data_IF_156796623329
#
_entry.id   IF_156796623329
#
_cell.length_a   1.000
_cell.length_b   1.000
_cell.length_c   1.000
_cell.angle_alpha   90.00
_cell.angle_beta   90.00
_cell.angle_gamma   90.00
#
_symmetry.space_group_name_H-M   'P 1'
#
loop_
_entity.id
_entity.type
_entity.pdbx_description
1 polymer ?
#
# COMPACT_ATOMS: atom_id res chain seq x y z
N UNK A 1 43.29 16.10 16.79
CA UNK A 1 42.98 16.59 15.21
C UNK A 1 42.03 17.11 14.93
N UNK A 2 41.82 18.20 14.64
CA UNK A 2 41.58 18.94 13.23
C UNK A 2 41.12 18.19 12.61
N UNK A 3 40.22 18.51 11.73
CA UNK A 3 39.67 19.35 11.37
C UNK A 3 37.88 19.02 10.53
N UNK A 4 37.53 19.96 11.05
CA UNK A 4 35.72 20.14 10.45
C UNK A 4 35.86 20.68 8.89
N UNK A 5 35.82 20.00 7.92
CA UNK A 5 35.00 20.93 6.52
C UNK A 5 33.72 20.98 6.00
N UNK A 6 32.99 21.39 6.20
CA UNK A 6 32.09 22.30 5.67
C UNK A 6 32.20 23.43 4.67
N UNK A 7 31.86 23.12 3.16
CA UNK A 7 31.87 24.36 2.42
C UNK A 7 30.53 24.80 1.61
N UNK A 8 30.51 26.02 1.96
CA UNK A 8 28.98 26.41 1.41
C UNK A 8 29.54 26.72 -0.69
N UNK A 9 28.04 26.72 -0.96
CA UNK A 9 28.11 27.24 -2.10
C UNK A 9 26.64 27.82 -2.25
N UNK A 10 26.56 29.00 -2.14
CA UNK A 10 25.57 29.94 -2.59
C UNK A 10 25.77 30.69 -4.06
N UNK A 11 25.28 30.79 -5.01
CA UNK A 11 25.01 31.71 -5.63
C UNK A 11 24.34 31.79 -6.94
N UNK A 12 23.09 32.52 -6.27
CA UNK A 12 22.82 33.91 -7.34
C UNK A 12 22.44 33.64 -8.75
N UNK A 13 20.96 34.06 -9.11
CA UNK A 13 20.50 34.43 -10.50
C UNK A 13 18.88 34.81 -10.05
N UNK A 14 19.61 36.61 -10.22
CA UNK A 14 18.62 37.64 -10.11
C UNK A 14 18.71 38.41 -11.07
N UNK A 15 17.72 39.08 -11.64
CA UNK A 15 17.73 40.29 -13.01
C UNK A 15 18.00 40.07 -14.28
N UNK A 16 17.47 40.23 -15.09
CA UNK A 16 16.59 41.35 -15.74
C UNK A 16 15.75 41.28 -17.02
N UNK A 17 14.40 41.55 -16.14
CA UNK A 17 13.88 42.87 -17.16
C UNK A 17 13.51 43.05 -18.46
N UNK A 18 12.52 43.35 -18.91
CA UNK A 18 11.96 43.29 -20.17
C UNK A 18 10.56 44.54 -19.87
N UNK A 19 10.79 45.30 -19.62
CA UNK A 19 9.21 46.09 -19.32
C UNK A 19 8.61 46.99 -20.55
N UNK A 20 8.09 47.16 -20.53
CA UNK A 20 7.01 48.65 -21.41
C UNK A 20 7.32 49.13 -22.17
N UNK A 21 6.49 48.86 -23.32
CA UNK A 21 6.47 50.44 -24.15
C UNK A 21 4.62 50.92 -23.79
N UNK A 22 4.17 52.12 -23.40
CA UNK A 22 2.37 52.40 -23.61
C UNK A 22 2.66 53.57 -24.73
N UNK A 23 1.15 53.77 -24.99
CA UNK A 23 0.70 54.51 -25.49
C UNK A 23 0.79 55.24 -27.31
N UNK A 24 -0.21 54.89 -27.52
CA UNK A 24 -0.78 56.65 -28.02
C UNK A 24 -2.35 56.26 -29.07
N UNK A 25 -3.17 56.48 -28.70
CA UNK A 25 -4.68 57.08 -29.21
C UNK A 25 -4.31 58.12 -29.66
N UNK A 26 -5.58 58.94 -30.52
CA UNK A 26 -6.57 58.58 -30.66
C UNK A 26 -7.20 59.09 -32.45
N UNK A 27 -8.11 59.17 -32.78
CA UNK A 27 -9.53 59.71 -32.08
C UNK A 27 -10.70 58.66 -33.74
N UNK A 28 -11.81 58.27 -32.68
CA UNK A 28 -13.36 58.68 -33.33
C UNK A 28 -14.02 58.35 -34.54
N UNK A 29 -14.49 57.44 -34.93
CA UNK A 29 -16.13 57.60 -35.53
C UNK A 29 -16.88 56.37 -35.17
N UNK A 30 -17.94 56.53 -34.40
CA UNK A 30 -19.07 55.59 -33.88
C UNK A 30 -20.08 55.33 -34.92
N UNK A 31 -20.21 54.35 -34.83
CA UNK A 31 -21.49 53.31 -35.00
C UNK A 31 -22.26 52.53 -33.92
N UNK A 32 -22.87 52.05 -33.54
CA UNK A 32 -23.85 51.28 -33.01
C UNK A 32 -23.62 49.87 -33.02
N UNK A 33 -23.69 49.77 -31.21
CA UNK A 33 -24.38 48.45 -30.48
C UNK A 33 -25.54 48.20 -30.71
N UNK A 34 -26.45 47.27 -30.63
CA UNK A 34 -27.79 46.52 -31.03
C UNK A 34 -27.53 45.07 -31.25
N UNK A 35 -27.81 44.23 -29.37
CA UNK A 35 -27.60 43.14 -28.80
C UNK A 35 -28.48 42.53 -29.88
N UNK A 36 -28.00 41.23 -30.28
CA UNK A 36 -28.72 39.73 -30.00
C UNK A 36 -28.03 38.58 -29.14
N UNK A 37 -27.63 38.47 -28.25
CA UNK A 37 -27.20 37.14 -27.79
C UNK A 37 -28.06 35.93 -28.26
N UNK A 38 -27.66 35.13 -28.48
CA UNK A 38 -27.89 33.85 -29.17
C UNK A 38 -27.69 32.85 -27.70
N UNK A 39 -28.05 32.55 -26.30
CA UNK A 39 -28.15 31.71 -25.55
C UNK A 39 -27.45 30.28 -26.42
N UNK A 40 -26.78 29.61 -26.80
CA UNK A 40 -26.56 28.02 -26.77
C UNK A 40 -26.85 27.88 -26.06
N UNK A 41 -28.05 26.83 -25.72
CA UNK A 41 -28.36 26.04 -25.05
C UNK A 41 -27.57 24.96 -25.40
N UNK A 42 -26.54 24.81 -24.26
CA UNK A 42 -25.37 23.60 -24.42
C UNK A 42 -26.36 22.73 -23.47
N UNK A 43 -26.96 21.69 -23.69
CA UNK A 43 -27.78 21.07 -23.03
C UNK A 43 -26.45 20.53 -22.58
N UNK A 44 -26.63 20.41 -20.58
CA UNK A 44 -26.05 20.20 -19.68
C UNK A 44 -26.24 18.12 -19.75
N UNK A 45 -25.33 17.66 -20.33
CA UNK A 45 -25.31 15.94 -20.36
C UNK A 45 -25.16 15.51 -18.90
N UNK A 46 -26.29 14.87 -18.15
CA UNK A 46 -26.14 14.70 -16.47
C UNK A 46 -24.73 13.95 -16.66
N UNK A 47 -24.23 15.10 -15.69
CA UNK A 47 -23.22 14.04 -14.86
C UNK A 47 -22.91 12.47 -15.01
N UNK A 48 -22.30 11.67 -15.76
CA UNK A 48 -22.32 10.45 -15.17
C UNK A 48 -21.86 10.26 -14.25
N UNK A 49 -22.71 9.37 -13.08
CA UNK A 49 -22.96 9.39 -11.65
C UNK A 49 -21.74 8.18 -11.51
N UNK A 50 -20.72 8.75 -11.15
CA UNK A 50 -19.09 8.04 -11.28
C UNK A 50 -20.02 6.80 -10.46
N UNK A 51 -19.99 5.35 -10.92
CA UNK A 51 -19.46 4.21 -10.42
C UNK A 51 -18.98 4.18 -9.34
N UNK A 52 -19.81 3.69 -8.06
CA UNK A 52 -18.89 3.65 -7.03
C UNK A 52 -17.22 2.63 -6.63
N UNK A 53 -16.61 3.33 -6.57
CA UNK A 53 -14.85 2.19 -6.52
C UNK A 53 -15.44 1.25 -5.54
N UNK A 54 -14.79 0.11 -7.07
CA UNK A 54 -14.97 -1.05 -5.93
C UNK A 54 -13.66 -1.14 -5.52
N UNK A 55 -14.08 -1.90 -4.39
CA UNK A 55 -13.46 -2.27 -3.56
C UNK A 55 -13.27 -3.55 -2.43
N UNK A 56 -11.92 -4.08 -2.90
CA UNK A 56 -11.28 -5.61 -1.88
C UNK A 56 -12.08 -5.68 -0.52
N UNK A 57 -12.84 -6.87 -0.10
CA UNK A 57 -13.53 -7.18 1.30
C UNK A 57 -12.09 -8.71 1.29
N UNK A 58 -10.95 -6.96 2.05
CA UNK A 58 -9.88 -8.33 2.30
C UNK A 58 -9.90 -8.93 3.66
N UNK A 59 -10.78 -8.07 4.20
CA UNK A 59 -11.36 -8.82 5.95
C UNK A 59 -11.66 -10.15 5.74
N UNK A 60 -12.24 -10.16 4.91
CA UNK A 60 -12.52 -12.10 5.01
C UNK A 60 -11.95 -12.52 4.97
N UNK A 61 -10.22 -12.44 4.39
CA UNK A 61 -9.52 -13.09 4.33
C UNK A 61 -8.18 -12.96 4.96
N UNK A 62 -8.21 -11.80 5.71
CA UNK A 62 -7.56 -11.60 6.67
C UNK A 62 -7.95 -11.89 8.13
N UNK A 63 -9.09 -11.43 8.24
CA UNK A 63 -9.85 -11.83 9.85
C UNK A 63 -9.29 -13.66 10.87
N UNK A 64 -9.74 -14.23 9.94
CA UNK A 64 -9.50 -15.78 9.82
C UNK A 64 -7.82 -15.91 10.81
N UNK A 65 -6.92 -15.18 9.71
CA UNK A 65 -5.28 -15.79 10.35
C UNK A 65 -5.35 -14.58 11.52
N UNK A 66 -5.65 -13.40 11.87
CA UNK A 66 -5.40 -12.82 12.99
C UNK A 66 -6.58 -12.73 14.19
N UNK A 67 -7.34 -13.53 13.75
CA UNK A 67 -8.62 -13.78 14.96
C UNK A 67 -7.81 -14.64 15.98
N UNK A 68 -7.99 -14.30 17.31
CA UNK A 68 -8.10 -14.62 18.43
C UNK A 68 -7.94 -13.84 19.91
N UNK A 69 -7.35 -14.76 21.24
CA UNK A 69 -7.24 -14.12 22.05
C UNK A 69 -5.83 -13.88 22.52
N UNK A 70 -5.34 -12.65 23.10
CA UNK A 70 -3.90 -12.37 23.25
C UNK A 70 -3.86 -11.83 24.63
N UNK A 71 -4.11 -12.79 25.95
CA UNK A 71 -3.89 -12.82 27.04
C UNK A 71 -2.32 -12.83 28.17
N UNK A 72 -1.54 -11.99 27.66
CA UNK A 72 -0.41 -11.95 27.95
C UNK A 72 0.04 -10.57 28.77
N UNK A 73 1.29 -11.03 29.10
CA UNK A 73 1.68 -9.71 29.83
C UNK A 73 1.82 -8.54 29.31
N UNK A 74 0.38 -7.93 28.99
CA UNK A 74 -0.29 -7.12 28.81
C UNK A 74 0.45 -5.34 29.54
N UNK A 75 0.82 -4.18 29.00
CA UNK A 75 1.50 -3.02 29.60
C UNK A 75 0.56 -2.08 28.36
N UNK A 76 -0.05 -1.01 29.75
CA UNK A 76 -1.09 -0.03 29.45
C UNK A 76 0.19 1.73 28.71
N UNK A 77 -0.13 1.76 27.49
CA UNK A 77 0.91 3.07 26.94
C UNK A 77 -0.01 4.70 26.82
N UNK A 78 0.58 5.63 27.57
CA UNK A 78 2.05 6.00 28.03
C UNK A 78 2.44 5.46 28.84
N UNK A 79 1.93 5.51 30.08
CA UNK A 79 1.95 4.95 31.31
C UNK A 79 2.91 3.92 31.89
N UNK A 80 3.10 2.85 31.14
CA UNK A 80 3.67 1.52 31.35
C UNK A 80 3.49 0.38 32.46
N UNK A 81 1.62 0.97 32.88
CA UNK A 81 1.43 0.19 34.14
C UNK A 81 0.79 -0.96 33.65
N UNK A 82 1.13 -2.42 34.13
CA UNK A 82 0.82 -3.20 33.81
C UNK A 82 -0.39 -3.45 33.97
N UNK A 83 -1.31 -4.46 32.93
CA UNK A 83 -2.44 -4.73 33.17
C UNK A 83 -2.81 -6.34 33.09
N UNK A 84 -3.74 -6.79 33.79
CA UNK A 84 -4.48 -8.19 33.47
C UNK A 84 -5.75 -7.65 32.26
N UNK A 85 -5.17 -7.63 30.99
CA UNK A 85 -5.67 -7.45 29.57
C UNK A 85 -5.70 -8.78 28.90
N UNK A 86 -6.98 -8.37 27.70
CA UNK A 86 -6.86 -9.40 26.65
C UNK A 86 -6.89 -8.59 25.93
N UNK A 87 -6.45 -8.46 24.56
CA UNK A 87 -6.97 -8.24 23.45
C UNK A 87 -7.58 -9.18 22.54
N UNK A 88 -9.07 -9.39 22.05
CA UNK A 88 -9.51 -10.31 20.90
C UNK A 88 -9.84 -10.01 20.07
N UNK A 89 -9.36 -10.55 18.97
CA UNK A 89 -9.55 -9.89 17.62
C UNK A 89 -10.64 -10.98 17.06
N UNK A 90 -11.53 -10.60 16.77
CA UNK A 90 -12.54 -11.55 15.76
C UNK A 90 -11.79 -11.40 14.21
N UNK A 91 -12.20 -12.39 13.89
CA UNK A 91 -12.71 -13.21 12.30
C UNK A 91 -13.44 -12.15 11.52
N UNK A 92 -14.41 -11.26 12.35
CA UNK A 92 -15.28 -10.21 11.79
C UNK A 92 -14.55 -8.94 11.69
N UNK A 93 -13.12 -8.60 12.43
CA UNK A 93 -12.75 -7.20 12.08
C UNK A 93 -12.76 -6.20 13.57
N UNK A 94 -13.82 -6.87 14.41
CA UNK A 94 -14.00 -6.11 15.73
C UNK A 94 -12.87 -6.85 16.52
N UNK A 95 -11.99 -5.74 17.24
CA UNK A 95 -10.84 -6.01 18.05
C UNK A 95 -11.13 -5.35 19.34
N UNK A 96 -11.23 -5.69 20.58
CA UNK A 96 -12.08 -5.70 21.84
C UNK A 96 -10.59 -5.49 23.22
N UNK A 97 -10.45 -4.72 23.63
CA UNK A 97 -9.80 -4.87 25.14
C UNK A 97 -10.28 -3.95 26.00
N UNK A 98 -10.66 -4.10 27.22
CA UNK A 98 -11.55 -3.68 28.47
C UNK A 98 -12.50 -2.72 27.67
N UNK A 99 -12.31 -1.60 27.72
CA UNK A 99 -13.30 -0.49 27.03
C UNK A 99 -13.17 0.09 26.12
N UNK A 100 -11.49 -0.38 25.36
CA UNK A 100 -11.40 -0.30 24.03
C UNK A 100 -12.07 -1.36 23.35
N UNK A 101 -12.73 -0.93 21.70
CA UNK A 101 -13.96 -1.56 20.73
C UNK A 101 -13.51 -0.77 19.38
N UNK A 102 -12.73 -1.47 18.70
CA UNK A 102 -12.69 -1.17 17.40
C UNK A 102 -13.25 -2.08 16.20
N UNK A 103 -13.87 -1.44 15.04
CA UNK A 103 -14.10 -2.18 14.09
C UNK A 103 -12.86 -1.85 12.54
N UNK A 104 -12.07 -2.81 13.19
CA UNK A 104 -11.10 -2.96 11.47
C UNK A 104 -11.70 -2.94 9.78
N UNK A 105 -12.70 -3.15 9.57
CA UNK A 105 -13.56 -2.87 8.89
C UNK A 105 -13.18 -1.44 8.08
N UNK A 106 -13.28 -0.64 9.14
CA UNK A 106 -13.13 1.07 8.23
C UNK A 106 -11.38 0.79 8.66
N UNK A 107 -10.77 0.00 8.43
CA UNK A 107 -9.25 -0.08 8.12
C UNK A 107 -8.84 0.36 6.69
N UNK A 108 -8.03 1.82 6.52
CA UNK A 108 -7.72 2.47 5.31
C UNK A 108 -6.57 1.38 4.58
N UNK A 109 -5.37 0.86 5.96
CA UNK A 109 -4.46 0.41 5.77
C UNK A 109 -4.48 -0.71 6.23
N UNK A 110 -4.10 -2.22 5.43
CA UNK A 110 -3.46 -3.29 6.09
C UNK A 110 -2.67 -3.88 5.60
N UNK A 111 -1.19 -4.17 6.29
CA UNK A 111 -0.20 -4.91 5.86
C UNK A 111 0.57 -6.04 6.50
N UNK A 112 0.63 -6.91 6.09
CA UNK A 112 1.08 -8.35 6.51
C UNK A 112 2.28 -8.63 5.72
N UNK A 113 3.68 -8.64 6.11
CA UNK A 113 4.72 -9.34 5.98
C UNK A 113 5.02 -10.61 7.02
N UNK A 114 5.88 -11.38 5.85
CA UNK A 114 6.47 -12.83 6.54
C UNK A 114 8.12 -12.64 6.10
N UNK A 115 9.05 -12.86 6.51
CA UNK A 115 10.10 -13.18 6.65
C UNK A 115 10.68 -13.95 7.11
N UNK A 116 11.50 -14.57 6.26
CA UNK A 116 12.11 -16.44 5.74
C UNK A 116 13.94 -16.02 6.91
N UNK A 117 14.38 -16.16 7.88
CA UNK A 117 15.91 -15.78 7.72
C UNK A 117 16.58 -17.35 7.29
N UNK A 118 17.82 -17.03 7.54
CA UNK A 118 18.92 -18.02 7.03
C UNK A 118 18.27 -19.70 7.43
N UNK A 119 17.94 -19.74 8.50
CA UNK A 119 17.40 -21.23 9.46
C UNK A 119 15.74 -21.75 8.66
N UNK A 120 15.44 -20.71 8.01
CA UNK A 120 14.18 -20.94 7.44
C UNK A 120 13.04 -21.13 8.60
N UNK A 121 13.44 -19.84 9.57
CA UNK A 121 12.21 -19.46 10.51
C UNK A 121 12.00 -17.89 10.28
N UNK A 122 10.47 -18.55 10.24
CA UNK A 122 9.77 -17.20 9.91
C UNK A 122 9.40 -15.97 11.44
N UNK A 123 9.52 -14.91 10.80
CA UNK A 123 8.85 -13.44 11.31
C UNK A 123 8.34 -13.24 10.67
N UNK A 124 7.12 -12.34 11.61
CA UNK A 124 5.61 -11.80 11.00
C UNK A 124 5.72 -10.47 11.33
N UNK A 125 5.16 -9.56 10.74
CA UNK A 125 4.57 -8.45 10.53
C UNK A 125 3.14 -8.12 10.27
N UNK A 126 2.56 -7.73 10.71
CA UNK A 126 0.85 -7.09 11.08
C UNK A 126 0.90 -5.75 11.46
N UNK A 127 0.34 -4.96 10.33
CA UNK A 127 -0.39 -3.40 10.77
C UNK A 127 -1.77 -2.86 10.17
N UNK A 128 -2.60 -2.89 11.05
CA UNK A 128 -3.85 -2.31 10.64
C UNK A 128 -4.36 -1.16 10.87
N UNK A 129 -4.53 0.08 9.88
CA UNK A 129 -5.18 1.82 10.89
C UNK A 129 -6.53 1.75 10.06
N UNK A 130 -7.12 2.22 10.91
CA UNK A 130 -8.36 2.85 10.57
C UNK A 130 -8.47 3.87 9.70
N UNK A 131 -7.25 4.89 10.29
CA UNK A 131 -7.03 6.31 10.02
C UNK A 131 -5.11 6.57 9.76
N UNK A 132 -4.42 7.61 9.33
CA UNK A 132 -3.48 7.64 9.58
C UNK A 132 -2.48 7.84 10.59
N UNK A 133 -3.07 6.94 12.12
CA UNK A 133 -2.45 7.54 13.03
C UNK A 133 -3.38 7.36 14.22
N UNK A 134 -4.37 7.77 13.61
CA UNK A 134 -5.05 8.65 15.24
C UNK A 134 -6.18 7.60 15.63
N UNK A 135 -6.77 6.83 14.71
CA UNK A 135 -7.96 6.29 15.12
C UNK A 135 -8.53 5.13 15.13
N UNK A 136 -7.42 4.09 16.02
CA UNK A 136 -7.33 2.65 16.04
C UNK A 136 -6.07 1.75 15.44
N UNK A 137 -5.16 1.85 15.63
CA UNK A 137 -4.15 0.56 14.91
C UNK A 137 -4.02 -0.36 15.82
N UNK A 138 -4.16 -1.37 15.44
CA UNK A 138 -3.23 -2.89 15.51
C UNK A 138 -2.23 -3.61 14.98
N UNK A 139 -1.58 -3.63 15.98
CA UNK A 139 0.24 -4.47 15.58
C UNK A 139 0.19 -5.44 15.65
N UNK A 140 0.84 -6.55 15.29
CA UNK A 140 1.34 -8.10 15.30
C UNK A 140 2.90 -8.00 15.01
N UNK A 141 3.70 -8.69 15.57
CA UNK A 141 5.05 -8.83 15.59
C UNK A 141 5.49 -10.14 16.15
N UNK A 142 6.04 -11.01 15.31
CA UNK A 142 6.29 -12.12 16.47
C UNK A 142 8.13 -12.06 15.41
N UNK A 143 8.75 -12.60 16.54
CA UNK A 143 10.22 -13.01 16.01
C UNK A 143 10.38 -14.27 15.29
N UNK A 144 11.87 -14.45 14.72
CA UNK A 144 11.55 -15.85 14.48
C UNK A 144 11.73 -17.36 15.39
N UNK A 145 11.20 -18.16 14.56
CA UNK A 145 10.30 -19.34 15.57
C UNK A 145 9.27 -19.12 16.82
N UNK A 146 9.19 -17.71 16.77
CA UNK A 146 8.07 -17.32 17.71
C UNK A 146 8.39 -16.94 19.07
N UNK A 147 9.44 -16.79 18.98
CA UNK A 147 10.29 -16.72 20.44
C UNK A 147 9.59 -15.49 21.22
N UNK A 148 9.53 -14.32 20.65
CA UNK A 148 9.13 -13.09 21.52
C UNK A 148 7.90 -12.97 19.80
N UNK A 149 6.38 -12.80 20.94
CA UNK A 149 5.76 -12.26 20.09
C UNK A 149 4.94 -11.13 20.68
N UNK A 150 4.28 -10.06 19.94
CA UNK A 150 3.64 -8.79 20.96
C UNK A 150 2.32 -8.58 19.72
N UNK A 151 1.44 -7.81 20.22
CA UNK A 151 0.30 -7.28 19.93
C UNK A 151 0.00 -6.00 20.32
N UNK A 152 -0.16 -4.86 20.09
CA UNK A 152 -0.87 -3.71 19.97
C UNK A 152 -1.89 -3.37 19.49
N UNK A 153 -2.42 -2.42 20.69
CA UNK A 153 -3.74 -2.11 19.97
C UNK A 153 -3.70 -0.57 20.79
N UNK A 154 -4.09 0.45 19.89
CA UNK A 154 -4.43 1.83 20.05
C UNK A 154 -5.65 2.46 19.65
N UNK A 155 -6.03 3.59 20.75
CA UNK A 155 -6.97 4.42 19.76
C UNK A 155 -6.71 5.51 20.77
N UNK A 156 -6.58 6.51 19.87
CA UNK A 156 -6.10 8.28 20.48
C UNK A 156 -4.82 7.95 21.09
N UNK A 157 -4.71 8.79 22.09
CA UNK A 157 -3.35 8.57 23.04
C UNK A 157 -3.45 7.41 23.95
N UNK A 158 -4.58 6.34 23.87
CA UNK A 158 -4.62 5.38 25.07
C UNK A 158 -3.50 4.17 24.08
N UNK A 159 -2.32 3.28 24.36
CA UNK A 159 -2.20 1.85 24.10
C UNK A 159 -2.28 0.57 25.14
N UNK A 160 -2.70 -0.17 24.46
CA UNK A 160 -2.03 -1.97 24.94
C UNK A 160 -1.25 -2.48 24.43
N UNK A 161 0.08 -2.82 24.91
CA UNK A 161 1.04 -3.59 24.34
C UNK A 161 1.19 -4.77 25.25
N UNK A 162 0.81 -6.12 24.75
CA UNK A 162 0.57 -7.58 25.27
C UNK A 162 1.91 -8.51 24.79
N UNK A 163 3.09 -8.81 25.26
CA UNK A 163 4.03 -9.58 24.71
C UNK A 163 4.04 -11.00 25.32
N UNK A 164 4.73 -11.98 24.26
CA UNK A 164 4.85 -13.47 24.47
C UNK A 164 3.35 -13.55 24.38
N UNK A 165 2.60 -13.40 23.01
CA UNK A 165 1.42 -14.36 22.80
C UNK A 165 1.74 -15.03 21.64
N UNK A 166 1.31 -16.41 22.22
CA UNK A 166 0.89 -17.59 21.25
C UNK A 166 0.06 -17.72 19.69
N UNK A 167 -0.96 -16.62 20.34
CA UNK A 167 -1.95 -16.88 19.04
C UNK A 167 -1.13 -15.87 17.59
N UNK A 168 -0.42 -15.84 17.27
CA UNK A 168 0.47 -15.46 16.33
C UNK A 168 1.10 -16.31 15.60
N UNK A 169 0.87 -17.65 16.20
CA UNK A 169 1.59 -18.66 15.55
C UNK A 169 0.79 -19.37 14.21
N UNK A 170 -0.38 -18.99 14.06
CA UNK A 170 -1.03 -19.16 12.93
C UNK A 170 -0.57 -18.42 11.72
N UNK A 171 -0.79 -16.98 11.88
CA UNK A 171 0.40 -15.77 11.32
C UNK A 171 1.47 -16.70 10.86
N UNK A 172 2.41 -16.46 11.35
CA UNK A 172 3.82 -17.68 11.18
C UNK A 172 3.65 -18.47 10.06
N UNK A 173 2.67 -19.74 10.12
CA UNK A 173 2.37 -20.81 9.41
C UNK A 173 1.61 -20.77 8.11
N UNK A 174 1.48 -19.60 8.05
CA UNK A 174 0.36 -19.21 6.70
C UNK A 174 1.44 -18.67 5.59
N UNK A 175 1.45 -19.13 4.09
CA UNK A 175 2.28 -18.36 2.99
C UNK A 175 0.99 -17.13 2.76
N UNK A 176 1.49 -16.15 2.88
CA UNK A 176 0.88 -14.68 2.54
C UNK A 176 0.41 -14.55 1.06
N UNK A 177 1.18 -15.43 -0.09
CA UNK A 177 0.95 -15.17 -1.03
C UNK A 177 -0.41 -16.14 -1.84
N UNK A 178 -0.14 -17.21 -0.68
CA UNK A 178 -2.01 -17.89 -0.46
C UNK A 178 -3.48 -17.10 -0.11
N UNK A 179 -2.67 -16.36 0.68
CA UNK A 179 -3.87 -15.84 1.21
C UNK A 179 -3.99 -14.15 0.21
N UNK A 180 -3.11 -13.69 -0.55
CA UNK A 180 -3.49 -12.67 -1.37
C UNK A 180 -4.23 -13.38 -2.81
N UNK A 181 -3.64 -14.48 -3.35
CA UNK A 181 -4.60 -15.39 -4.11
C UNK A 181 -5.94 -15.48 -4.48
N UNK A 182 -6.79 -15.18 -3.05
CA UNK A 182 -8.07 -15.48 -2.72
C UNK A 182 -8.75 -13.82 -2.58
N UNK A 183 -7.73 -12.55 -3.03
CA UNK A 183 -8.45 -11.50 -3.60
C UNK A 183 -7.91 -10.92 -4.76
N UNK A 184 -7.45 -11.60 -5.29
CA UNK A 184 -7.06 -11.02 -7.05
C UNK A 184 -7.21 -11.90 -7.88
N UNK A 185 -7.99 -11.01 -9.45
CA UNK A 185 -8.11 -12.24 -10.20
C UNK A 185 -6.82 -12.80 -10.89
N UNK A 186 -6.44 -13.88 -10.74
CA UNK A 186 -4.99 -14.36 -11.32
C UNK A 186 -5.07 -14.89 -12.86
N UNK A 187 -6.30 -14.08 -13.46
CA UNK A 187 -5.97 -14.57 -14.62
C UNK A 187 -4.79 -14.03 -15.43
N UNK A 188 -4.81 -14.59 -16.53
CA UNK A 188 -3.43 -13.97 -17.67
C UNK A 188 -4.32 -12.78 -18.10
N UNK A 189 -3.00 -11.75 -18.05
CA UNK A 189 -3.98 -10.31 -18.28
C UNK A 189 -2.46 -9.56 -19.34
N UNK A 190 -2.36 -9.09 -20.66
CA UNK A 190 -1.50 -8.40 -21.02
C UNK A 190 -1.51 -6.87 -20.95
N UNK A 191 -0.18 -6.84 -20.07
CA UNK A 191 0.05 -5.06 -19.79
C UNK A 191 1.11 -4.96 -20.45
N UNK A 192 1.49 -3.50 -20.71
CA UNK A 192 2.56 -2.68 -21.42
C UNK A 192 3.90 -3.04 -20.36
N UNK A 193 4.55 -3.16 -20.58
CA UNK A 193 6.43 -3.53 -19.75
C UNK A 193 6.91 -2.55 -21.10
N UNK A 194 7.80 -1.77 -20.33
CA UNK A 194 8.85 -1.30 -20.78
C UNK A 194 10.33 -1.89 -21.15
N UNK A 195 10.56 -1.92 -22.11
CA UNK A 195 11.73 -2.34 -23.06
C UNK A 195 12.66 -1.77 -22.30
N UNK A 196 13.38 -2.58 -21.59
CA UNK A 196 14.31 -2.71 -20.62
C UNK A 196 15.95 -2.32 -21.49
N UNK A 197 15.85 -2.85 -23.01
CA UNK A 197 17.06 -2.02 -23.93
C UNK A 197 16.56 -1.20 -24.71
N UNK A 198 15.52 -0.55 -24.21
CA UNK A 198 14.85 0.56 -24.90
C UNK A 198 14.01 1.23 -24.12
N UNK A 199 14.08 1.96 -23.33
CA UNK A 199 12.92 2.60 -22.13
C UNK A 199 11.98 3.54 -23.27
N UNK A 200 12.30 3.82 -24.27
CA UNK A 200 11.32 4.49 -25.18
C UNK A 200 10.05 3.69 -25.80
N UNK A 201 10.22 2.33 -25.58
CA UNK A 201 9.25 1.07 -26.11
C UNK A 201 8.47 0.79 -24.94
N UNK A 202 7.25 1.05 -25.18
CA UNK A 202 6.31 -0.22 -24.15
C UNK A 202 5.81 -1.81 -25.43
N UNK A 203 6.00 -2.41 -24.82
CA UNK A 203 5.40 -3.95 -25.31
C UNK A 203 4.45 -4.68 -24.15
N UNK A 204 3.33 -5.01 -25.22
CA UNK A 204 2.71 -5.62 -24.13
C UNK A 204 3.34 -7.05 -23.53
N UNK A 205 3.30 -7.18 -23.01
CA UNK A 205 3.56 -8.64 -21.65
C UNK A 205 2.38 -9.47 -20.71
N UNK A 206 2.40 -11.19 -21.55
CA UNK A 206 1.38 -11.23 -20.60
C UNK A 206 2.17 -12.01 -19.18
N UNK A 207 1.11 -11.10 -17.85
CA UNK A 207 1.66 -11.32 -17.03
C UNK A 207 -0.03 -12.41 -16.31
N UNK A 208 1.02 -13.14 -15.44
CA UNK A 208 -0.58 -14.26 -14.44
C UNK A 208 0.46 -14.91 -13.18
N UNK A 209 -0.99 -14.41 -12.51
CA UNK A 209 -0.21 -15.35 -11.20
C UNK A 209 -1.00 -16.79 -10.76
N UNK A 210 -0.38 -17.64 -10.63
CA UNK A 210 -1.30 -19.03 -10.64
C UNK A 210 -0.36 -19.94 -9.88
N UNK A 211 -0.69 -19.97 -8.35
CA UNK A 211 -0.42 -21.55 -7.72
C UNK A 211 0.90 -21.01 -7.53
N UNK A 212 0.71 -19.75 -6.74
CA UNK A 212 2.31 -19.60 -5.90
C UNK A 212 3.42 -19.03 -7.22
N UNK A 213 3.37 -18.74 -8.38
CA UNK A 213 4.43 -18.48 -9.26
C UNK A 213 3.45 -17.11 -10.03
N UNK A 214 4.11 -15.82 -10.42
CA UNK A 214 4.18 -14.93 -10.85
C UNK A 214 4.79 -15.19 -12.35
N UNK A 215 4.33 -15.30 -13.33
CA UNK A 215 4.80 -14.71 -14.38
C UNK A 215 4.79 -14.01 -15.52
N UNK A 216 5.58 -13.48 -16.16
CA UNK A 216 5.68 -12.04 -16.84
C UNK A 216 6.68 -12.31 -18.05
N UNK A 217 6.06 -12.62 -19.11
CA UNK A 217 6.50 -13.48 -20.42
C UNK A 217 7.04 -14.58 -20.25
N UNK A 218 8.10 -15.07 -20.63
CA UNK A 218 8.84 -15.96 -20.71
C UNK A 218 9.73 -16.24 -18.59
N UNK A 219 9.52 -15.09 -18.15
CA UNK A 219 9.98 -15.09 -16.86
C UNK A 219 9.40 -15.54 -15.86
N UNK A 220 9.59 -16.47 -14.73
CA UNK A 220 8.43 -16.82 -13.45
C UNK A 220 9.39 -16.51 -12.31
N UNK A 221 8.81 -16.87 -11.59
CA UNK A 221 9.03 -16.16 -10.08
C UNK A 221 8.06 -16.63 -8.93
N UNK A 222 9.11 -18.15 -8.41
CA UNK A 222 7.99 -19.01 -7.55
C UNK A 222 8.27 -18.53 -6.30
N UNK A 223 6.96 -18.02 -5.58
CA UNK A 223 6.93 -17.24 -4.25
C UNK A 223 7.01 -18.48 -3.40
N UNK A 224 6.72 -19.40 -3.46
CA UNK A 224 7.70 -20.84 -2.61
C UNK A 224 9.00 -20.85 -2.06
N UNK A 225 10.10 -20.18 -2.90
CA UNK A 225 11.22 -20.10 -2.58
C UNK A 225 11.52 -18.32 -2.29
N UNK A 226 10.59 -17.48 -1.87
CA UNK A 226 10.69 -16.11 -1.37
C UNK A 226 11.43 -16.15 0.14
N UNK A 227 12.46 -15.33 0.54
CA UNK A 227 12.57 -15.23 1.55
C UNK A 227 11.82 -13.82 2.33
N UNK A 228 11.36 -13.39 1.26
CA UNK A 228 10.19 -12.16 2.55
C UNK A 228 9.04 -12.21 1.28
N UNK A 229 7.76 -12.15 1.82
CA UNK A 229 6.63 -12.00 1.28
C UNK A 229 5.84 -10.97 2.37
N UNK A 230 5.08 -10.54 1.46
CA UNK A 230 3.83 -9.08 2.02
C UNK A 230 2.95 -8.78 0.86
N UNK A 231 1.80 -8.34 1.51
CA UNK A 231 0.97 -7.78 0.83
C UNK A 231 0.61 -6.36 1.85
N UNK A 232 0.12 -5.73 0.76
CA UNK A 232 -0.68 -3.96 1.53
C UNK A 232 -1.64 -3.83 1.06
N UNK A 233 -2.81 -3.47 1.44
CA UNK A 233 -3.55 -3.11 0.88
C UNK A 233 -4.26 -1.37 1.78
N UNK A 234 -4.37 -0.60 0.71
CA UNK A 234 -4.72 1.11 0.98
C UNK A 234 -6.11 1.22 0.58
N UNK A 235 -6.44 2.47 1.21
CA UNK A 235 -7.54 3.65 0.61
C UNK A 235 -8.83 2.35 1.14
N UNK A 236 -8.60 1.75 2.05
CA UNK A 236 -9.39 0.44 2.96
C UNK A 236 -9.96 -0.75 1.50
N UNK A 237 -9.55 -1.02 0.74
CA UNK A 237 -9.33 -2.25 -0.42
C UNK A 237 -9.57 -1.68 -1.95
N UNK A 238 -9.38 -0.21 -2.25
CA UNK A 238 -8.98 0.32 -3.67
C UNK A 238 -7.90 -0.31 -4.39
N UNK A 239 -6.94 -0.39 -3.77
CA UNK A 239 -5.71 -0.98 -3.82
C UNK A 239 -4.69 -2.28 -2.81
N UNK A 240 -4.41 -3.54 -3.58
CA UNK A 240 -3.64 -4.39 -2.85
C UNK A 240 -2.17 -4.73 -3.70
N UNK A 241 -0.94 -4.30 -2.94
CA UNK A 241 0.11 -4.60 -3.47
C UNK A 241 0.52 -5.54 -3.27
N UNK A 242 0.84 -6.90 -3.21
CA UNK A 242 2.15 -8.14 -3.30
C UNK A 242 3.28 -7.64 -3.57
N UNK A 243 4.56 -7.44 -2.26
CA UNK A 243 6.31 -7.65 -2.30
C UNK A 243 6.39 -9.00 -2.36
N UNK A 244 7.16 -9.82 -3.18
CA UNK A 244 8.10 -10.64 -2.84
C UNK A 244 9.39 -10.42 -2.81
N UNK A 245 10.24 -10.85 -2.13
CA UNK A 245 11.87 -11.11 -2.47
C UNK A 245 11.85 -12.46 -2.24
N UNK A 246 13.04 -12.70 -3.29
CA UNK A 246 13.64 -13.69 -3.67
C UNK A 246 15.01 -13.62 -3.16
N UNK A 247 15.81 -14.89 -3.01
CA UNK A 247 17.37 -15.21 -2.75
C UNK A 247 18.02 -14.26 -3.55
N UNK A 248 19.10 -13.79 -3.41
CA UNK A 248 19.81 -13.15 -4.18
C UNK A 248 19.40 -11.68 -4.34
N UNK A 249 18.88 -11.10 -3.41
CA UNK A 249 17.84 -9.97 -3.80
C UNK A 249 16.85 -9.37 -4.89
N UNK A 250 16.66 -10.62 -5.63
CA UNK A 250 15.71 -10.41 -6.86
C UNK A 250 14.07 -9.98 -6.02
N UNK A 251 13.45 -9.00 -6.31
CA UNK A 251 12.06 -8.60 -5.86
C UNK A 251 11.35 -8.64 -7.30
N UNK A 252 9.76 -8.58 -6.59
CA UNK A 252 8.88 -8.26 -7.27
C UNK A 252 7.77 -8.09 -6.54
N UNK A 253 7.36 -6.60 -7.22
CA UNK A 253 6.31 -5.94 -6.60
C UNK A 253 4.69 -6.21 -7.83
N UNK A 254 3.55 -6.42 -7.46
CA UNK A 254 2.18 -6.85 -7.95
C UNK A 254 1.20 -6.06 -7.37
N UNK A 255 0.94 -5.04 -8.39
CA UNK A 255 -0.05 -3.94 -7.72
C UNK A 255 -1.52 -4.80 -8.31
N UNK A 256 -2.40 -4.34 -7.77
CA UNK A 256 -4.07 -4.77 -8.24
C UNK A 256 -4.68 -3.58 -7.92
N UNK A 257 -5.74 -3.20 -8.42
CA UNK A 257 -6.83 -1.98 -8.06
C UNK A 257 -8.02 -2.96 -7.26
N UNK A 258 -9.21 -2.01 -6.85
CA UNK A 258 -10.67 -2.72 -5.60
C UNK A 258 -11.18 -4.03 -6.57
N UNK A 259 -10.72 -4.06 -7.91
CA UNK A 259 -11.70 -5.17 -8.45
C UNK A 259 -10.94 -6.45 -8.35
N UNK A 260 -9.67 -6.61 -7.95
CA UNK A 260 -8.06 -7.59 -7.78
C UNK A 260 -7.87 -7.38 -9.21
N UNK A 261 -7.64 -6.69 -9.86
CA UNK A 261 -7.57 -6.50 -11.72
C UNK A 261 -6.31 -6.25 -11.30
N UNK A 262 -5.31 -7.07 -12.37
CA UNK A 262 -3.25 -5.78 -12.31
C UNK A 262 -3.08 -4.98 -12.66
N UNK A 263 -2.85 -3.76 -11.75
CA UNK A 263 -2.51 -2.47 -12.47
C UNK A 263 -1.07 -2.21 -13.16
N UNK A 264 -0.38 -2.49 -12.14
CA UNK A 264 1.30 -2.52 -12.10
C UNK A 264 1.86 -3.73 -11.79
N UNK A 265 3.20 -4.03 -12.34
CA UNK A 265 4.13 -5.28 -12.29
C UNK A 265 5.56 -4.31 -12.11
N UNK A 266 5.94 -4.57 -11.14
CA UNK A 266 7.59 -4.26 -11.74
C UNK A 266 8.95 -5.37 -10.93
N UNK A 267 9.49 -5.57 -11.07
CA UNK A 267 10.78 -6.93 -10.60
C UNK A 267 11.73 -5.83 -11.16
N UNK A 268 12.77 -6.53 -9.86
CA UNK A 268 14.54 -6.33 -10.08
C UNK A 268 15.46 -7.10 -9.56
N UNK A 269 16.54 -7.14 -10.12
CA UNK A 269 17.60 -7.57 -9.46
C UNK A 269 18.21 -6.40 -8.37
N UNK A 270 19.51 -7.33 -8.14
CA UNK A 270 20.49 -6.46 -7.38
C UNK A 270 20.79 -4.94 -8.02
N UNK A 271 20.90 -5.08 -9.35
CA UNK A 271 21.77 -4.02 -10.12
C UNK A 271 20.58 -3.29 -11.16
N UNK A 272 19.26 -3.93 -11.62
CA UNK A 272 18.31 -3.06 -11.83
C UNK A 272 17.59 -2.99 -11.97
N UNK A 273 16.22 -2.64 -13.07
CA UNK A 273 14.87 -3.09 -13.10
C UNK A 273 14.89 -4.29 -14.04
N UNK A 274 14.30 -4.78 -13.70
CA UNK A 274 14.44 -6.25 -15.18
C UNK A 274 13.06 -6.09 -15.66
N UNK A 275 11.82 -5.76 -15.09
CA UNK A 275 10.50 -5.62 -15.43
C UNK A 275 9.80 -4.25 -14.86
N UNK A 276 9.34 -3.11 -15.88
CA UNK A 276 8.61 -2.31 -15.16
C UNK A 276 7.16 -2.30 -16.34
N UNK A 277 5.96 -2.59 -15.64
CA UNK A 277 4.62 -2.95 -16.53
C UNK A 277 3.54 -2.04 -15.98
N UNK A 278 2.46 -1.46 -16.77
CA UNK A 278 1.90 -0.93 -16.00
C UNK A 278 0.50 -1.12 -16.85
N UNK A 279 -0.96 -1.15 -16.72
CA UNK A 279 -2.06 -1.28 -17.49
C UNK A 279 -2.35 0.08 -18.21
N UNK A 280 -2.60 0.06 -19.06
CA UNK A 280 -3.53 1.13 -19.92
C UNK A 280 -4.70 1.45 -19.03
N UNK A 281 -4.72 2.86 -18.06
CA UNK A 281 -5.73 3.75 -17.66
C UNK A 281 -6.65 4.17 -19.11
#
# INVERSE_FOLDING_TARGET
MIRRTALLSAMSLSLLLGACSKNEEPAAAEDKQAQAAEASQAAEAPAAETAPERKLDYWKTLGPLLAGSYNSSCLRMPDGRKMDAVVTVGADGKVASGDMQLDFHAAKMAMLMRTRDEKGQYSTLGTISIDDGKTGMLSLLSSPAGKESSISLSSGDIGLVCSNTSAIGSFNNQALFLTAAKLVDGKKQSINCLDTKNLLVKRKVDVEVVDGVIRIGDDAFDMKAAVSEGFMVTDGGSSLMLTVVMPQEKSINVAYDGAGKLVNVQARDKQESTHYCTAEN
#
